data_IF_561144995841
#
_entry.id   IF_561144995841
#
_cell.length_a   1.000
_cell.length_b   1.000
_cell.length_c   1.000
_cell.angle_alpha   90.00
_cell.angle_beta   90.00
_cell.angle_gamma   90.00
#
_symmetry.space_group_name_H-M   'P 1'
#
loop_
_entity.id
_entity.type
_entity.pdbx_description
1 polymer ?
#
# COMPACT_ATOMS: atom_id res chain seq x y z
N UNK A 1 11.12 16.28 -13.34
CA UNK A 1 11.62 15.95 -12.03
C UNK A 1 10.91 15.14 -11.40
N UNK A 2 11.82 14.14 -10.84
CA UNK A 2 11.08 12.73 -9.93
C UNK A 2 11.10 13.43 -8.45
N UNK A 3 9.56 13.83 -8.02
CA UNK A 3 9.40 13.93 -6.61
C UNK A 3 10.22 12.88 -5.72
N UNK A 4 10.48 13.03 -4.53
CA UNK A 4 10.93 12.70 -3.68
C UNK A 4 9.98 12.55 -2.61
N UNK A 5 10.05 11.00 -1.77
CA UNK A 5 8.84 11.36 -0.78
C UNK A 5 9.50 11.65 1.07
N UNK A 6 8.61 11.83 1.34
CA UNK A 6 8.87 12.31 3.00
C UNK A 6 9.13 10.77 3.83
N UNK A 7 10.49 10.36 3.91
CA UNK A 7 10.66 9.09 4.24
C UNK A 7 9.61 8.61 5.55
N UNK A 8 9.14 9.45 6.86
CA UNK A 8 8.73 8.90 7.59
C UNK A 8 7.20 9.29 7.33
N UNK A 9 7.07 9.64 6.74
CA UNK A 9 5.27 9.72 6.16
C UNK A 9 5.07 8.74 5.09
N UNK A 10 6.17 8.33 4.29
CA UNK A 10 6.15 7.19 3.75
C UNK A 10 6.12 5.68 4.58
N UNK A 11 6.44 5.38 5.47
CA UNK A 11 6.71 4.35 6.07
C UNK A 11 5.41 4.77 7.14
N UNK A 12 4.83 5.74 7.61
CA UNK A 12 3.27 5.70 8.43
C UNK A 12 2.26 5.47 7.23
N UNK A 13 2.42 6.15 6.20
CA UNK A 13 1.02 5.61 4.99
C UNK A 13 1.82 3.89 4.73
N UNK A 14 2.64 3.45 4.87
CA UNK A 14 2.76 2.32 4.49
C UNK A 14 2.49 0.92 6.12
N UNK A 15 2.81 1.28 7.00
CA UNK A 15 1.96 1.11 8.07
C UNK A 15 0.35 1.03 7.96
N UNK A 16 0.28 2.29 7.85
CA UNK A 16 -1.62 2.21 7.80
C UNK A 16 -2.23 1.61 7.05
N UNK A 17 -1.31 1.19 5.58
CA UNK A 17 -2.23 0.40 4.70
C UNK A 17 -2.29 -0.59 5.12
N UNK A 18 -0.82 -1.32 5.56
CA UNK A 18 -0.90 -2.71 6.03
C UNK A 18 -1.88 -3.29 7.21
N UNK A 19 -2.14 -1.99 8.11
CA UNK A 19 -3.16 -2.19 9.23
C UNK A 19 -5.10 -2.20 8.38
N UNK A 20 -5.00 -1.81 7.12
CA UNK A 20 -6.11 -1.41 6.27
C UNK A 20 -6.63 -2.70 5.47
N UNK A 21 -5.31 -3.26 5.34
CA UNK A 21 -5.44 -4.57 4.42
C UNK A 21 -5.87 -6.09 5.86
N UNK A 22 -5.46 -5.29 7.14
CA UNK A 22 -6.42 -6.62 7.84
C UNK A 22 -7.34 -6.37 8.20
N UNK A 23 -7.80 -4.96 8.08
CA UNK A 23 -9.45 -4.58 8.61
C UNK A 23 -10.84 -4.98 7.62
N UNK A 24 -11.73 -5.82 8.11
CA UNK A 24 -12.75 -6.63 7.27
C UNK A 24 -13.80 -5.26 7.23
N UNK A 25 -13.45 -4.69 7.43
CA UNK A 25 -14.38 -3.10 7.79
C UNK A 25 -13.94 -2.36 6.37
N UNK A 26 -12.70 -2.03 6.23
CA UNK A 26 -12.36 -1.37 5.28
C UNK A 26 -11.93 -1.85 4.21
N UNK A 27 -11.84 -3.67 4.10
CA UNK A 27 -11.56 -4.28 2.95
C UNK A 27 -12.90 -4.85 2.09
N UNK A 28 -13.99 -4.64 2.89
CA UNK A 28 -15.12 -4.65 2.24
C UNK A 28 -15.85 -3.88 1.99
N UNK A 29 -15.84 -2.78 2.49
CA UNK A 29 -16.69 -1.35 2.64
C UNK A 29 -15.85 -0.16 1.38
N UNK A 30 -14.44 0.04 2.00
CA UNK A 30 -13.94 1.13 0.79
C UNK A 30 -12.89 0.67 0.14
N UNK A 31 -12.04 -0.40 0.23
CA UNK A 31 -10.78 -1.14 -0.81
C UNK A 31 -12.19 -1.38 -2.22
N UNK A 32 -13.51 -2.47 -1.59
CA UNK A 32 -14.14 -2.75 -2.21
C UNK A 32 -15.19 -1.86 -3.44
N UNK A 33 -15.54 -0.67 -2.91
CA UNK A 33 -16.07 -0.12 -3.48
C UNK A 33 -15.55 0.66 -4.44
N UNK A 34 -13.93 1.27 -4.14
CA UNK A 34 -13.27 1.82 -4.95
C UNK A 34 -12.39 0.84 -6.00
N UNK A 35 -12.23 -0.71 -5.74
CA UNK A 35 -11.87 -1.68 -6.77
C UNK A 35 -12.69 -1.80 -7.65
N UNK A 36 -14.27 -1.88 -7.73
CA UNK A 36 -15.51 -2.36 -8.54
C UNK A 36 -15.36 -0.83 -9.08
N UNK A 37 -14.86 0.15 -8.72
CA UNK A 37 -15.02 1.13 -10.12
C UNK A 37 -14.39 1.34 -11.15
N UNK A 38 -12.94 0.41 -11.18
CA UNK A 38 -12.41 -0.28 -12.65
C UNK A 38 -12.75 -0.91 -12.92
N UNK A 39 -13.97 -2.35 -12.30
CA UNK A 39 -14.06 -3.62 -12.90
C UNK A 39 -15.20 -3.05 -13.67
N UNK A 40 -16.13 -1.76 -13.06
CA UNK A 40 -17.28 -0.81 -14.04
C UNK A 40 -17.09 0.00 -15.17
N UNK A 41 -15.45 -0.09 -15.01
CA UNK A 41 -14.73 0.84 -16.23
C UNK A 41 -15.30 2.39 -16.26
N UNK A 42 -15.63 2.85 -14.78
CA UNK A 42 -15.16 4.06 -14.31
C UNK A 42 -14.34 4.93 -14.22
N UNK A 43 -13.10 4.05 -14.09
CA UNK A 43 -11.79 4.69 -13.74
C UNK A 43 -10.84 4.44 -14.71
N UNK A 44 -9.77 5.22 -15.08
CA UNK A 44 -8.83 4.86 -15.70
C UNK A 44 -7.74 4.07 -14.62
N UNK A 45 -7.27 3.39 -15.69
CA UNK A 45 -7.23 2.46 -16.35
C UNK A 45 -8.52 1.46 -16.66
N UNK A 46 -9.13 1.80 -17.77
CA UNK A 46 -10.17 0.12 -17.53
C UNK A 46 -9.49 -0.73 -18.30
N UNK A 47 -8.59 -0.97 -18.15
CA UNK A 47 -7.77 -2.58 -18.21
C UNK A 47 -6.93 -2.54 -17.33
N UNK A 48 -6.93 -1.92 -15.93
CA UNK A 48 -6.23 -1.88 -14.50
C UNK A 48 -5.86 -3.49 -14.20
N UNK A 49 -7.01 -4.39 -14.40
CA UNK A 49 -7.56 -6.25 -14.27
C UNK A 49 -6.87 -7.22 -15.09
N UNK A 50 -6.87 -6.46 -16.47
CA UNK A 50 -6.74 -7.44 -17.47
C UNK A 50 -5.69 -7.14 -18.27
N UNK A 51 -4.66 -6.23 -18.01
CA UNK A 51 -3.10 -6.03 -18.42
C UNK A 51 -2.31 -5.84 -17.41
N UNK A 52 -0.88 -5.83 -17.41
CA UNK A 52 0.07 -5.89 -16.46
C UNK A 52 0.38 -4.03 -17.07
N UNK A 53 0.31 -3.10 -16.30
CA UNK A 53 0.85 -1.64 -15.95
C UNK A 53 1.89 -1.30 -15.07
N UNK A 54 2.35 -0.47 -15.14
CA UNK A 54 3.24 0.37 -14.16
C UNK A 54 2.44 1.26 -13.16
N UNK A 55 1.22 1.45 -13.17
CA UNK A 55 0.14 2.08 -12.91
C UNK A 55 -0.80 1.06 -12.25
N UNK A 56 -0.26 0.02 -12.17
CA UNK A 56 -1.12 -1.03 -11.62
C UNK A 56 -1.82 -1.11 -10.49
N UNK A 57 -1.99 -2.63 -10.16
CA UNK A 57 -3.41 -2.58 -8.97
C UNK A 57 -2.54 -1.52 -7.22
N UNK A 58 -1.44 -2.10 -7.30
CA UNK A 58 -0.52 -1.86 -6.39
C UNK A 58 -0.11 -0.33 -6.50
N UNK A 59 -0.32 0.35 -6.80
CA UNK A 59 0.09 2.04 -6.98
C UNK A 59 -0.98 2.62 -6.70
N UNK A 60 -2.66 2.17 -7.73
CA UNK A 60 -3.57 2.83 -7.20
C UNK A 60 -4.07 2.18 -5.84
N UNK A 61 -3.35 0.86 -5.48
CA UNK A 61 -4.25 0.97 -3.67
C UNK A 61 -2.93 1.73 -2.75
N UNK A 62 -1.88 2.20 -3.55
CA UNK A 62 -1.22 3.16 -2.90
C UNK A 62 -1.69 4.50 -3.01
N UNK A 63 -2.55 4.46 -3.93
CA UNK A 63 -2.93 6.15 -4.43
C UNK A 63 -4.28 6.10 -3.29
N UNK A 64 -5.20 5.14 -3.00
CA UNK A 64 -6.56 4.97 -2.46
C UNK A 64 -5.62 5.47 -0.60
N UNK A 65 -4.85 4.41 -0.19
CA UNK A 65 -3.92 4.90 1.25
C UNK A 65 -3.57 5.57 0.85
N UNK A 66 -3.14 6.52 0.26
CA UNK A 66 -2.53 8.19 0.48
C UNK A 66 -3.52 8.92 0.55
N UNK A 67 -4.61 9.01 0.21
CA UNK A 67 -5.58 10.19 0.12
C UNK A 67 -6.19 9.91 1.43
N UNK A 68 -6.83 8.57 1.98
CA UNK A 68 -7.09 7.94 3.06
C UNK A 68 -6.50 8.21 4.43
N UNK A 69 -4.89 8.22 4.55
CA UNK A 69 -4.33 8.83 5.50
C UNK A 69 -4.11 10.17 5.41
N UNK A 70 -4.45 10.78 4.33
CA UNK A 70 -4.34 12.54 4.79
C UNK A 70 -5.83 12.78 5.15
N UNK A 71 -6.81 12.21 4.75
CA UNK A 71 -8.40 12.35 5.24
C UNK A 71 -9.06 12.67 6.16
N UNK A 72 -9.33 13.89 6.84
CA UNK A 72 -9.75 13.96 7.93
C UNK A 72 -10.95 12.71 8.26
N UNK A 73 -12.08 13.10 7.60
CA UNK A 73 -13.29 12.15 8.04
C UNK A 73 -12.74 11.01 7.36
N UNK A 74 -11.25 10.19 8.10
CA UNK A 74 -11.63 8.91 7.92
C UNK A 74 -10.95 8.40 9.35
N UNK A 75 -9.40 7.89 9.53
CA UNK A 75 -8.95 7.56 11.02
C UNK A 75 -8.61 9.11 11.81
N UNK A 76 -8.48 10.03 11.26
CA UNK A 76 -8.06 11.38 11.96
C UNK A 76 -8.91 11.75 12.97
N UNK A 77 -10.23 11.57 12.69
CA UNK A 77 -11.05 11.66 13.56
C UNK A 77 -10.82 11.14 14.97
N UNK A 78 -11.02 9.73 14.45
CA UNK A 78 -10.67 8.24 15.29
C UNK A 78 -9.09 8.76 16.38
N UNK A 79 -8.32 9.31 15.92
CA UNK A 79 -6.87 9.95 16.74
C UNK A 79 -7.51 10.74 17.93
N UNK A 80 -6.78 9.94 19.23
CA UNK A 80 -7.26 10.66 20.45
C UNK A 80 -5.74 11.27 20.81
N UNK A 81 -5.84 12.35 22.16
CA UNK A 81 -4.70 12.73 22.51
C UNK A 81 -3.79 12.97 22.27
N UNK A 82 -2.25 12.56 22.68
CA UNK A 82 -0.73 12.48 22.06
C UNK A 82 -0.65 12.12 20.45
N UNK A 83 -1.66 11.15 20.12
CA UNK A 83 -1.83 10.64 18.70
C UNK A 83 -1.95 12.23 17.65
N UNK A 84 -3.28 12.88 18.20
CA UNK A 84 -3.12 13.67 17.20
C UNK A 84 -2.19 14.87 17.40
N UNK A 85 -1.38 15.34 18.56
CA UNK A 85 -0.61 16.14 18.61
C UNK A 85 0.69 15.97 17.45
N UNK A 86 1.11 13.96 17.74
CA UNK A 86 2.03 13.29 17.13
C UNK A 86 1.98 14.02 15.51
N UNK A 87 0.48 13.62 14.73
CA UNK A 87 0.16 13.64 13.70
C UNK A 87 0.31 14.77 13.23
N UNK A 88 -0.48 15.79 13.66
CA UNK A 88 -0.39 17.11 13.33
C UNK A 88 1.25 17.65 13.28
N UNK A 89 2.57 17.61 13.84
CA UNK A 89 3.58 17.57 14.10
C UNK A 89 4.41 16.98 12.80
N UNK A 90 4.03 15.82 12.44
CA UNK A 90 5.00 15.15 11.00
C UNK A 90 3.60 15.75 9.93
N UNK A 91 2.54 16.08 9.96
CA UNK A 91 2.14 16.85 8.95
C UNK A 91 2.82 18.15 8.54
N UNK A 92 3.39 18.70 9.91
CA UNK A 92 3.88 19.76 9.63
C UNK A 92 4.96 19.38 8.61
N UNK A 93 6.72 18.71 9.13
CA UNK A 93 7.27 18.06 8.37
C UNK A 93 6.90 18.21 6.52
N UNK A 94 5.85 17.08 6.41
CA UNK A 94 5.51 16.52 5.31
C UNK A 94 5.14 18.30 4.80
N UNK A 95 4.49 18.74 5.30
CA UNK A 95 3.92 19.90 4.67
C UNK A 95 5.21 21.47 3.86
N UNK A 96 6.33 21.41 5.19
CA UNK A 96 7.78 21.95 4.62
C UNK A 96 8.54 21.33 3.65
N UNK A 97 8.64 19.74 3.69
CA UNK A 97 9.26 18.52 2.56
C UNK A 97 8.58 19.29 1.24
N UNK A 98 7.32 18.95 1.43
CA UNK A 98 6.81 18.69 -0.24
C UNK A 98 6.53 20.60 -0.70
N UNK A 99 6.18 21.20 0.44
CA UNK A 99 5.74 22.60 -0.30
C UNK A 99 6.55 23.93 0.67
N UNK A 100 7.83 23.92 0.51
CA UNK A 100 8.48 24.75 1.67
C UNK A 100 8.33 26.42 1.40
N UNK A 101 7.72 27.05 0.65
CA UNK A 101 7.38 28.10 0.77
C UNK A 101 6.01 28.60 0.86
N UNK A 102 5.06 27.38 0.76
CA UNK A 102 3.86 27.81 1.50
C UNK A 102 3.54 27.57 2.81
N UNK A 103 2.63 28.83 3.42
CA UNK A 103 2.16 28.84 4.68
C UNK A 103 2.87 29.02 5.90
N UNK A 104 4.68 29.65 5.70
CA UNK A 104 5.53 29.21 6.47
C UNK A 104 5.30 29.67 7.86
N UNK A 105 4.66 31.00 7.80
CA UNK A 105 3.85 31.57 9.66
C UNK A 105 3.31 30.59 9.69
N UNK A 106 1.58 29.98 9.10
CA UNK A 106 1.03 29.17 9.75
C UNK A 106 1.76 27.96 10.51
N UNK A 107 2.67 27.35 9.64
CA UNK A 107 3.39 26.07 10.09
C UNK A 107 4.36 26.36 11.36
N UNK A 108 4.83 27.62 11.65
CA UNK A 108 5.82 27.76 12.15
C UNK A 108 4.79 28.16 13.58
N UNK A 109 3.24 28.63 13.54
CA UNK A 109 2.80 28.95 14.32
C UNK A 109 2.30 27.60 15.17
N UNK A 110 1.91 26.45 14.31
CA UNK A 110 1.72 25.27 14.81
C UNK A 110 2.37 24.97 15.55
N UNK A 111 3.99 24.51 14.94
CA UNK A 111 5.54 24.34 15.48
C UNK A 111 4.91 24.83 17.21
N UNK A 112 5.34 26.32 17.44
CA UNK A 112 5.31 26.66 18.53
C UNK A 112 4.19 26.15 19.64
N UNK A 113 3.26 26.32 18.49
CA UNK A 113 1.97 25.83 19.83
C UNK A 113 2.15 24.15 20.07
N UNK A 114 2.85 23.02 19.05
CA UNK A 114 2.98 22.02 19.45
C UNK A 114 4.16 21.82 20.71
N UNK A 115 5.47 22.88 20.28
CA UNK A 115 6.60 23.12 21.62
C UNK A 115 5.83 23.55 22.81
N UNK A 116 5.15 24.49 23.02
CA UNK A 116 4.07 24.47 24.30
C UNK A 116 3.45 23.63 24.80
N UNK A 117 2.56 22.67 24.20
CA UNK A 117 2.22 21.36 24.46
C UNK A 117 3.06 20.49 25.21
N UNK A 118 3.95 20.25 24.34
CA UNK A 118 5.24 19.31 24.78
C UNK A 118 5.43 19.70 26.01
N UNK A 119 6.18 20.50 26.35
CA UNK A 119 6.61 21.62 27.43
C UNK A 119 6.17 20.98 28.87
N UNK A 120 4.61 21.06 28.40
CA UNK A 120 3.89 20.73 30.07
C UNK A 120 4.11 19.19 30.41
N UNK A 121 4.28 18.41 29.34
CA UNK A 121 4.80 17.04 29.93
C UNK A 121 5.68 16.90 31.20
N UNK A 122 7.00 17.99 31.15
CA UNK A 122 7.63 18.04 31.78
C UNK A 122 7.41 18.92 33.20
N UNK A 123 6.79 20.42 33.01
CA UNK A 123 6.68 20.73 34.15
C UNK A 123 5.19 20.86 34.45
N UNK A 124 4.07 20.26 33.96
CA UNK A 124 2.52 19.90 34.70
C UNK A 124 1.88 19.33 33.76
N UNK A 125 2.36 17.94 34.20
CA UNK A 125 1.98 16.62 33.41
C UNK A 125 0.23 16.62 33.43
N UNK A 126 -0.29 17.00 34.84
CA UNK A 126 -1.55 17.09 34.63
C UNK A 126 -2.25 18.00 33.77
N UNK A 127 -1.69 19.48 33.56
CA UNK A 127 -2.21 20.30 32.43
C UNK A 127 -2.04 19.56 30.98
N UNK A 128 -0.60 18.85 30.91
CA UNK A 128 -0.82 18.44 29.64
C UNK A 128 -2.27 17.48 28.83
N UNK A 129 -1.81 16.70 29.62
CA UNK A 129 -3.26 15.25 29.84
C UNK A 129 -4.75 16.00 29.41
N UNK A 130 -5.07 17.04 30.44
CA UNK A 130 -5.97 17.89 30.46
C UNK A 130 -6.41 18.82 29.39
N UNK A 131 -5.04 19.24 28.84
CA UNK A 131 -5.05 20.15 27.50
C UNK A 131 -5.00 18.87 26.06
N UNK A 132 -4.57 17.63 26.36
CA UNK A 132 -4.94 17.06 25.43
C UNK A 132 -6.33 16.12 25.30
N UNK A 133 -7.27 16.31 26.17
CA UNK A 133 -8.30 15.98 26.46
C UNK A 133 -9.34 16.78 26.07
N UNK A 134 -9.12 18.57 25.64
CA UNK A 134 -10.19 19.30 25.78
C UNK A 134 -10.40 19.48 24.59
N UNK A 135 -11.50 20.34 24.18
CA UNK A 135 -12.27 20.59 23.29
C UNK A 135 -11.49 21.64 22.70
N UNK A 136 -11.01 22.27 23.23
CA UNK A 136 -10.50 23.26 22.62
C UNK A 136 -9.32 23.24 21.70
N UNK A 137 -8.24 22.05 22.67
CA UNK A 137 -7.25 21.27 21.56
C UNK A 137 -7.35 20.86 20.04
N UNK A 138 -8.84 19.46 20.68
CA UNK A 138 -9.19 19.29 18.98
C UNK A 138 -9.95 20.03 18.41
N UNK A 139 -10.76 21.13 18.77
CA UNK A 139 -11.12 21.68 17.78
C UNK A 139 -9.65 22.90 16.67
N UNK A 140 -8.50 23.23 17.67
CA UNK A 140 -7.53 23.69 17.34
C UNK A 140 -6.86 22.61 16.28
N UNK A 141 -6.67 21.10 16.46
CA UNK A 141 -6.28 20.12 15.62
C UNK A 141 -7.18 20.15 14.20
N UNK A 142 -8.50 19.90 14.49
CA UNK A 142 -8.96 19.70 13.07
C UNK A 142 -9.02 21.35 12.21
N UNK A 143 -9.26 22.36 13.00
CA UNK A 143 -8.66 23.96 12.43
C UNK A 143 -7.63 23.79 11.57
N UNK A 144 -6.50 23.65 12.15
CA UNK A 144 -5.46 23.63 11.48
C UNK A 144 -4.67 22.80 10.22
N UNK A 145 -5.14 21.67 10.79
CA UNK A 145 -5.03 20.19 9.84
C UNK A 145 -5.69 20.63 8.74
N UNK A 146 -7.42 21.09 8.30
CA UNK A 146 -8.16 21.45 7.69
C UNK A 146 -7.78 22.73 6.59
N UNK A 147 -6.75 23.84 7.31
CA UNK A 147 -6.51 25.18 6.88
C UNK A 147 -4.96 24.60 6.60
N UNK A 148 -3.88 23.78 6.66
CA UNK A 148 -3.02 22.85 6.03
C UNK A 148 -3.50 22.32 4.85
N UNK A 149 -4.54 21.92 4.69
CA UNK A 149 -4.86 20.51 3.81
C UNK A 149 -5.89 21.17 2.29
N UNK A 150 -6.08 22.44 2.60
CA UNK A 150 -6.98 22.93 1.86
C UNK A 150 -6.65 23.83 -0.09
N UNK A 151 -5.23 23.41 -0.13
CA UNK A 151 -4.66 24.05 -0.66
C UNK A 151 -3.61 22.90 -1.52
N UNK A 152 -4.02 22.07 -2.16
CA UNK A 152 -2.88 21.03 -3.16
C UNK A 152 -2.79 21.58 -4.06
N UNK A 153 -2.38 22.65 -4.95
CA UNK A 153 -2.53 22.95 -6.33
C UNK A 153 -1.67 21.89 -7.03
N UNK A 154 -1.12 22.47 -8.17
CA UNK A 154 -0.36 21.07 -8.96
C UNK A 154 0.71 19.83 -8.73
N UNK A 155 1.12 20.72 -7.77
CA UNK A 155 2.13 19.54 -6.57
C UNK A 155 1.68 18.65 -6.64
N UNK A 156 0.55 18.81 -5.76
CA UNK A 156 -0.23 17.80 -5.10
C UNK A 156 -0.54 16.07 -5.71
N UNK A 157 -0.85 16.21 -7.35
CA UNK A 157 -1.06 15.22 -7.89
C UNK A 157 0.44 14.44 -7.60
N UNK A 158 1.53 15.39 -8.04
CA UNK A 158 3.09 14.96 -8.21
C UNK A 158 3.65 14.15 -6.92
N UNK A 159 2.87 14.68 -5.43
CA UNK A 159 2.83 14.04 -4.08
C UNK A 159 2.43 13.07 -4.27
N UNK A 160 1.17 12.84 -4.77
CA UNK A 160 0.08 11.58 -4.77
C UNK A 160 0.88 10.45 -5.20
N UNK A 161 0.60 10.90 -6.18
CA UNK A 161 1.65 9.46 -7.18
C UNK A 161 2.96 9.17 -7.06
N UNK A 162 3.93 10.08 -6.66
CA UNK A 162 5.37 9.46 -5.79
C UNK A 162 5.48 9.02 -4.63
N UNK A 163 4.22 9.09 -3.80
CA UNK A 163 3.94 7.95 -2.97
C UNK A 163 3.11 7.21 -2.91
N UNK A 164 2.26 6.87 -3.71
CA UNK A 164 2.01 5.62 -4.41
C UNK A 164 2.74 5.05 -5.65
N UNK A 165 3.93 4.99 -6.08
CA UNK A 165 4.93 4.91 -6.05
C UNK A 165 5.80 3.70 -5.20
N UNK A 166 5.98 4.70 -4.46
CA UNK A 166 6.93 4.27 -2.97
C UNK A 166 5.89 3.29 -2.32
N UNK A 167 4.96 3.37 -2.03
CA UNK A 167 3.97 2.07 -1.41
C UNK A 167 3.93 1.03 -2.61
N UNK A 168 3.97 1.78 -3.66
CA UNK A 168 3.63 0.15 -4.93
C UNK A 168 5.18 -0.65 -4.75
N UNK A 169 5.93 0.03 -4.87
CA UNK A 169 7.31 -0.55 -4.79
C UNK A 169 8.02 -1.00 -3.73
N UNK A 170 7.51 -0.52 -2.36
CA UNK A 170 7.65 -1.63 -0.97
C UNK A 170 6.93 -2.54 -0.47
N UNK A 171 5.46 -2.77 -1.17
CA UNK A 171 4.48 -3.78 -1.24
C UNK A 171 4.89 -4.95 -2.18
N UNK A 172 5.81 -4.65 -3.55
CA UNK A 172 5.70 -5.16 -4.65
C UNK A 172 6.99 -6.21 -3.87
N UNK A 173 8.12 -5.96 -3.18
CA UNK A 173 9.29 -6.47 -2.53
C UNK A 173 8.76 -7.49 -2.13
N UNK A 174 7.67 -7.36 -1.20
CA UNK A 174 7.05 -8.72 -0.50
C UNK A 174 6.38 -9.50 -1.17
N UNK A 175 6.93 -10.72 -1.56
CA UNK A 175 6.08 -11.69 -1.61
C UNK A 175 4.72 -11.89 -1.18
N UNK A 176 4.58 -12.09 0.16
CA UNK A 176 3.41 -12.42 1.22
C UNK A 176 2.64 -11.15 0.90
N UNK A 177 3.28 -10.47 1.01
CA UNK A 177 2.02 -9.32 1.30
C UNK A 177 1.20 -8.85 -0.51
N UNK A 178 2.03 -9.18 -1.07
CA UNK A 178 1.59 -9.29 -2.67
C UNK A 178 0.55 -10.72 -2.89
N UNK A 179 0.60 -11.51 -1.92
CA UNK A 179 -0.06 -12.41 -1.85
C UNK A 179 -1.53 -12.42 -1.33
N UNK A 180 -1.32 -11.63 -0.02
CA UNK A 180 -2.36 -11.13 0.83
C UNK A 180 -3.59 -10.15 -0.08
N UNK A 181 -3.16 -9.46 -0.75
CA UNK A 181 -3.39 -8.21 -1.46
C UNK A 181 -4.06 -9.15 -2.47
N UNK A 182 -3.42 -9.87 -3.18
CA UNK A 182 -4.23 -10.89 -4.57
C UNK A 182 -6.04 -11.77 -3.82
N UNK A 183 -5.72 -12.08 -2.55
CA UNK A 183 -6.86 -12.64 -1.45
C UNK A 183 -7.56 -11.58 -1.65
N UNK A 184 -7.62 -10.31 -1.41
CA UNK A 184 -8.51 -9.76 -1.05
C UNK A 184 -9.22 -8.89 -2.41
N UNK A 185 -8.49 -8.93 -3.47
CA UNK A 185 -8.80 -8.62 -4.58
C UNK A 185 -10.16 -9.61 -5.17
N UNK A 186 -9.54 -11.00 -4.72
CA UNK A 186 -10.21 -11.82 -5.12
C UNK A 186 -11.55 -12.03 -4.61
N UNK A 187 -11.63 -11.95 -3.42
CA UNK A 187 -12.55 -11.79 -1.63
C UNK A 187 -13.65 -10.69 -2.55
N UNK A 188 -12.68 -9.73 -2.69
CA UNK A 188 -13.92 -8.24 -3.04
C UNK A 188 -14.91 -8.60 -3.92
N UNK A 189 -14.72 -10.39 -4.69
CA UNK A 189 -15.48 -10.92 -6.12
C UNK A 189 -15.58 -9.85 -7.18
N UNK A 190 -14.78 -9.39 -7.44
CA UNK A 190 -14.86 -8.51 -8.63
C UNK A 190 -15.24 -8.95 -9.99
N UNK A 191 -15.42 -9.99 -10.28
CA UNK A 191 -16.31 -10.82 -11.15
C UNK A 191 -17.81 -11.50 -10.72
N UNK A 192 -18.00 -12.04 -9.55
CA UNK A 192 -19.60 -11.99 -9.14
C UNK A 192 -20.22 -10.91 -8.15
N UNK A 193 -21.11 -10.98 -8.63
CA UNK A 193 -22.61 -10.11 -7.61
C UNK A 193 -22.92 -10.35 -6.45
N UNK A 194 -22.63 -11.95 -6.44
CA UNK A 194 -23.57 -13.03 -5.53
C UNK A 194 -22.32 -13.39 -4.59
N UNK A 195 -22.10 -13.49 -3.18
CA UNK A 195 -21.45 -13.84 -2.24
C UNK A 195 -22.46 -15.67 -2.69
N UNK A 196 -20.62 -16.69 -2.02
CA UNK A 196 -21.07 -17.89 -2.48
C UNK A 196 -20.93 -18.68 -4.05
N UNK A 197 -20.88 -17.89 -5.33
CA UNK A 197 -20.59 -18.28 -6.25
C UNK A 197 -19.07 -18.78 -6.50
N UNK A 198 -18.94 -19.55 -7.18
CA UNK A 198 -18.06 -20.23 -7.56
C UNK A 198 -16.43 -19.13 -8.15
N UNK A 199 -15.60 -19.56 -8.02
CA UNK A 199 -14.29 -18.24 -8.81
C UNK A 199 -14.66 -18.87 -10.12
N UNK A 200 -14.49 -17.97 -10.85
CA UNK A 200 -14.59 -18.06 -12.35
C UNK A 200 -13.52 -17.31 -12.89
N UNK A 201 -13.31 -17.45 -14.58
CA UNK A 201 -12.38 -17.34 -15.57
C UNK A 201 -12.84 -15.68 -16.11
N UNK A 202 -12.37 -14.73 -15.39
CA UNK A 202 -12.92 -13.23 -16.16
C UNK A 202 -12.00 -12.68 -16.77
N UNK A 203 -10.36 -13.01 -16.54
CA UNK A 203 -9.39 -12.19 -17.42
C UNK A 203 -8.65 -13.01 -18.07
N UNK A 204 -8.73 -12.83 -19.67
CA UNK A 204 -7.83 -13.23 -20.19
C UNK A 204 -6.45 -13.60 -20.52
N UNK A 205 -5.77 -14.47 -20.06
CA UNK A 205 -4.27 -14.78 -20.23
C UNK A 205 -4.09 -13.75 -21.13
N UNK A 206 -2.67 -12.68 -20.69
CA UNK A 206 -1.90 -11.49 -22.07
C UNK A 206 -0.43 -12.31 -21.27
N UNK A 207 -0.16 -11.40 -23.11
CA UNK A 207 1.49 -11.72 -22.98
C UNK A 207 2.35 -11.02 -21.67
N UNK A 208 3.13 -11.16 -20.68
CA UNK A 208 3.78 -10.81 -19.87
C UNK A 208 4.94 -9.77 -20.11
N UNK A 209 5.20 -8.67 -20.21
CA UNK A 209 6.17 -7.70 -20.44
C UNK A 209 7.50 -7.86 -19.97
N UNK A 210 8.52 -7.65 -20.70
CA UNK A 210 9.63 -8.33 -20.13
C UNK A 210 10.13 -7.38 -19.07
N UNK A 211 9.87 -5.68 -18.81
CA UNK A 211 9.92 -5.37 -17.99
C UNK A 211 9.43 -6.55 -16.42
N UNK A 212 8.46 -6.29 -16.58
CA UNK A 212 7.34 -7.07 -15.30
C UNK A 212 7.77 -8.42 -15.17
N UNK A 213 8.50 -9.06 -16.25
CA UNK A 213 9.40 -10.10 -16.00
C UNK A 213 10.95 -9.95 -15.34
N UNK A 214 11.52 -8.98 -15.98
CA UNK A 214 12.40 -8.89 -14.71
C UNK A 214 12.52 -8.18 -13.48
N UNK A 215 11.22 -7.80 -13.17
CA UNK A 215 10.74 -7.10 -12.00
C UNK A 215 10.20 -8.08 -10.83
N UNK A 216 9.69 -9.16 -11.31
CA UNK A 216 9.32 -10.76 -10.32
C UNK A 216 10.31 -11.37 -10.27
N UNK A 217 11.19 -11.49 -11.17
CA UNK A 217 12.72 -12.55 -11.06
C UNK A 217 13.57 -11.49 -10.28
N UNK A 218 13.76 -10.02 -10.12
CA UNK A 218 14.34 -9.54 -9.04
C UNK A 218 13.63 -10.10 -7.67
N UNK A 219 12.36 -9.63 -7.31
CA UNK A 219 11.54 -9.76 -6.22
C UNK A 219 12.14 -10.81 -6.06
N UNK A 220 12.15 -12.03 -6.29
CA UNK A 220 12.19 -13.34 -6.27
C UNK A 220 14.00 -13.68 -5.93
N UNK A 221 14.50 -13.17 -6.29
CA UNK A 221 15.76 -13.29 -6.10
C UNK A 221 16.54 -14.21 -7.36
N UNK A 222 15.86 -14.26 -8.13
CA UNK A 222 16.13 -15.28 -9.31
C UNK A 222 15.67 -17.24 -8.52
N UNK A 223 15.12 -16.95 -7.54
CA UNK A 223 14.29 -18.10 -7.38
C UNK A 223 13.59 -18.83 -7.09
N UNK A 224 13.38 -20.19 -7.63
CA UNK A 224 12.08 -20.89 -7.95
C UNK A 224 11.13 -20.31 -6.24
N UNK A 225 9.53 -19.47 -6.21
CA UNK A 225 9.17 -19.42 -4.72
C UNK A 225 8.70 -20.43 -3.97
N UNK A 226 8.51 -21.43 -4.82
CA UNK A 226 8.08 -22.85 -4.31
C UNK A 226 9.14 -23.95 -3.63
N UNK A 227 9.99 -23.97 -4.30
CA UNK A 227 11.09 -24.75 -4.55
C UNK A 227 12.72 -24.42 -4.01
N UNK A 228 13.08 -22.86 -3.66
CA UNK A 228 13.71 -22.25 -3.59
C UNK A 228 15.16 -22.65 -4.90
N UNK A 229 14.90 -23.33 -5.82
CA UNK A 229 15.65 -23.93 -6.80
C UNK A 229 16.34 -22.60 -7.89
N UNK A 230 17.61 -22.03 -7.50
CA UNK A 230 18.15 -20.95 -8.62
C UNK A 230 17.73 -21.28 -9.95
N UNK A 231 17.43 -20.09 -10.45
CA UNK A 231 17.07 -20.18 -12.18
C UNK A 231 17.59 -19.09 -13.01
N UNK A 232 18.61 -18.62 -12.15
CA UNK A 232 19.57 -17.40 -13.29
C UNK A 232 20.75 -18.47 -13.73
N UNK A 233 21.31 -19.22 -13.04
CA UNK A 233 22.50 -19.88 -13.33
C UNK A 233 22.27 -20.61 -14.66
N UNK A 234 23.31 -20.80 -15.59
CA UNK A 234 22.84 -20.88 -17.37
C UNK A 234 22.61 -22.45 -17.28
N UNK A 235 22.68 -23.06 -16.18
CA UNK A 235 22.42 -24.51 -16.60
C UNK A 235 21.28 -25.13 -15.78
N UNK A 236 20.26 -23.75 -15.54
CA UNK A 236 18.98 -24.25 -14.66
C UNK A 236 17.91 -24.24 -15.32
N UNK A 237 17.08 -25.15 -14.68
CA UNK A 237 15.59 -25.31 -15.60
C UNK A 237 14.74 -24.22 -16.18
N UNK A 238 13.77 -24.02 -17.02
CA UNK A 238 13.25 -23.34 -17.53
C UNK A 238 12.41 -22.65 -16.59
N UNK A 239 12.42 -21.11 -16.59
CA UNK A 239 12.07 -20.10 -15.48
C UNK A 239 10.62 -19.69 -16.41
N UNK A 240 9.45 -19.90 -15.45
CA UNK A 240 8.16 -19.45 -15.59
C UNK A 240 7.91 -18.23 -14.99
N UNK A 241 6.90 -17.30 -15.26
CA UNK A 241 6.50 -16.13 -14.64
C UNK A 241 4.84 -17.06 -14.87
N UNK A 242 4.59 -17.11 -13.42
CA UNK A 242 3.33 -17.58 -13.10
C UNK A 242 1.77 -16.52 -12.36
N UNK A 243 1.04 -17.14 -12.24
CA UNK A 243 0.16 -16.19 -11.51
C UNK A 243 -0.21 -16.94 -10.05
N UNK A 244 -0.05 -15.96 -9.20
CA UNK A 244 -0.49 -16.54 -7.63
C UNK A 244 -1.46 -16.80 -7.11
N UNK A 245 -2.46 -16.07 -7.47
CA UNK A 245 -3.90 -16.76 -7.65
C UNK A 245 -4.07 -16.70 -9.30
N UNK A 246 -4.04 -17.93 -9.52
CA UNK A 246 -4.69 -18.73 -10.92
C UNK A 246 -6.11 -17.97 -11.51
N UNK A 247 -5.44 -17.70 -13.03
CA UNK A 247 -6.71 -16.57 -13.67
C UNK A 247 -8.00 -17.51 -13.80
N UNK A 248 -8.04 -18.92 -13.58
CA UNK A 248 -9.17 -19.79 -13.70
C UNK A 248 -9.39 -19.57 -12.21
N UNK A 249 -9.49 -19.07 -11.31
CA UNK A 249 -9.57 -19.07 -9.83
C UNK A 249 -9.96 -17.33 -10.01
N UNK A 250 -10.54 -16.49 -10.58
CA UNK A 250 -10.79 -15.14 -10.61
C UNK A 250 -9.38 -14.11 -9.86
N UNK A 251 -7.74 -15.03 -10.58
CA UNK A 251 -6.40 -14.40 -10.39
C UNK A 251 -7.32 -13.52 -11.59
N UNK A 252 -6.02 -12.12 -11.56
CA UNK A 252 -5.49 -11.32 -12.73
C UNK A 252 -4.49 -10.87 -13.54
N UNK A 253 -4.50 -10.47 -14.48
CA UNK A 253 -3.29 -9.90 -15.37
C UNK A 253 -2.76 -8.45 -14.69
N UNK A 254 -2.44 -8.34 -13.34
CA UNK A 254 -0.90 -7.31 -12.95
C UNK A 254 0.02 -8.04 -12.41
N UNK A 255 0.78 -7.56 -12.16
CA UNK A 255 1.89 -7.18 -11.77
C UNK A 255 2.05 -7.87 -10.35
N UNK A 256 1.21 -7.48 -9.25
CA UNK A 256 0.89 -7.50 -8.26
C UNK A 256 0.76 -9.25 -7.68
N UNK A 257 0.40 -9.74 -9.17
CA UNK A 257 -0.35 -11.47 -8.74
C UNK A 257 0.32 -12.21 -9.83
N UNK A 258 1.97 -11.66 -9.88
CA UNK A 258 2.89 -12.71 -10.91
C UNK A 258 4.21 -13.53 -9.81
N UNK A 259 4.94 -14.24 -10.14
CA UNK A 259 5.56 -14.73 -9.39
C UNK A 259 6.49 -15.56 -9.83
N UNK A 260 7.64 -15.91 -9.61
CA UNK A 260 8.71 -16.70 -10.51
C UNK A 260 8.51 -18.60 -9.84
N UNK A 261 8.88 -19.38 -10.85
CA UNK A 261 8.54 -20.39 -11.02
C UNK A 261 9.56 -21.32 -11.89
N UNK A 262 10.11 -22.38 -11.08
CA UNK A 262 10.55 -23.40 -12.19
C UNK A 262 9.11 -24.80 -12.70
N UNK A 263 9.53 -25.13 -13.79
CA UNK A 263 9.00 -25.66 -14.32
C UNK A 263 8.35 -26.71 -13.97
N UNK A 264 8.99 -27.52 -13.12
CA UNK A 264 8.24 -28.98 -12.34
C UNK A 264 7.07 -27.99 -11.20
N UNK A 265 7.42 -27.15 -10.39
CA UNK A 265 6.55 -26.55 -9.56
C UNK A 265 5.52 -26.17 -9.96
N UNK A 266 5.73 -25.64 -11.22
CA UNK A 266 4.79 -24.46 -12.10
C UNK A 266 3.33 -25.80 -12.68
N UNK A 267 4.10 -26.99 -13.55
CA UNK A 267 3.60 -28.11 -13.37
C UNK A 267 2.71 -28.93 -12.36
N UNK A 268 3.20 -28.59 -11.11
CA UNK A 268 2.59 -29.55 -10.13
C UNK A 268 1.77 -28.10 -10.04
N UNK A 269 1.44 -26.56 -9.49
CA UNK A 269 0.97 -26.34 -8.95
C UNK A 269 -0.58 -26.11 -10.21
N UNK A 270 -0.29 -25.99 -11.18
CA UNK A 270 -1.63 -26.08 -12.34
C UNK A 270 -2.20 -24.99 -12.24
N UNK A 271 -3.32 -25.03 -11.78
CA UNK A 271 -4.69 -23.91 -11.22
C UNK A 271 -5.09 -24.04 -9.84
N UNK A 272 -3.77 -24.71 -9.31
CA UNK A 272 -4.27 -24.71 -7.57
C UNK A 272 -3.08 -23.55 -6.79
N UNK A 273 -3.48 -23.16 -5.67
CA UNK A 273 -2.39 -21.89 -4.82
C UNK A 273 -1.27 -22.78 -4.22
N UNK A 274 -0.35 -21.81 -4.44
CA UNK A 274 0.42 -22.67 -3.39
C UNK A 274 1.04 -21.17 -2.28
N UNK A 275 1.22 -21.90 -0.52
CA UNK A 275 1.56 -20.91 0.34
C UNK A 275 2.92 -20.01 -0.06
N UNK A 276 3.42 -19.56 -0.66
CA UNK A 276 4.49 -18.86 -1.13
C UNK A 276 5.16 -18.48 0.13
N UNK A 277 6.47 -19.32 -0.01
CA UNK A 277 7.77 -19.47 1.75
C UNK A 277 7.97 -17.79 1.35
N UNK A 278 8.35 -16.86 1.26
CA UNK A 278 8.99 -15.55 1.08
C UNK A 278 10.09 -15.39 -0.36
N UNK A 279 10.31 -14.22 -0.35
CA UNK A 279 11.64 -13.58 -1.13
C UNK A 279 12.58 -13.25 -0.49
N UNK A 280 12.93 -13.48 1.22
CA UNK A 280 14.13 -13.51 1.41
C UNK A 280 15.00 -14.55 1.27
N UNK A 281 15.97 -14.31 1.53
CA UNK A 281 16.73 -15.61 1.10
C UNK A 281 17.25 -16.25 2.16
N UNK A 282 17.71 -17.44 2.09
CA UNK A 282 17.71 -18.21 3.05
C UNK A 282 18.79 -18.41 4.15
N UNK A 283 19.86 -17.88 3.85
CA UNK A 283 21.05 -17.20 4.52
C UNK A 283 20.46 -15.92 5.55
N UNK A 284 19.47 -15.20 5.20
CA UNK A 284 19.28 -14.07 6.09
C UNK A 284 17.62 -15.06 7.16
N UNK A 285 17.05 -16.40 6.87
CA UNK A 285 16.00 -17.37 7.45
C UNK A 285 16.82 -17.82 8.56
N UNK A 286 17.96 -17.82 9.05
CA UNK A 286 18.49 -18.74 10.14
C UNK A 286 17.93 -18.25 11.39
N UNK A 287 17.54 -20.17 11.81
CA UNK A 287 16.34 -19.39 12.93
C UNK A 287 14.77 -19.87 12.80
N UNK A 288 14.45 -19.64 11.19
CA UNK A 288 13.00 -19.90 10.67
C UNK A 288 12.98 -21.25 10.27
N UNK A 289 12.65 -22.11 11.03
CA UNK A 289 12.29 -23.89 10.30
C UNK A 289 10.76 -23.00 9.79
N UNK A 290 10.21 -23.55 8.76
CA UNK A 290 8.94 -23.34 8.08
C UNK A 290 9.10 -24.10 7.10
N UNK A 291 8.38 -25.41 7.18
CA UNK A 291 7.42 -26.17 6.27
C UNK A 291 6.90 -26.00 4.30
#
# INVERSE_FOLDING_TARGET
MTMRVHTPTSLKIHAYAINQLHDPNWTGMELYDELKQWWRGRREPKDLFHKIQKKGVLFQLGQIVFDEYHGYESHLEDLDGEYKLWFLEDHVHFMRFHYPQRKNQALTSIESEISRIDALYTSNETSYWETLESEEFHNWFGREYMDLGAMTGRNALQTREAYAFDFANRAFADLPLCTHICHKVREIGISSQIDDEPFVAWVKRTNIPAWAERAVVTRDNGLCVSCKKDLLREFTAPRQIDHIIPLKQSGINDLVNLQLMCDKCNLRKQANELDPFTSIPDYMQVGLTRR
#
